data_IF_147107972247
#
_entry.id   IF_147107972247
#
_cell.length_a   1.000
_cell.length_b   1.000
_cell.length_c   1.000
_cell.angle_alpha   90.00
_cell.angle_beta   90.00
_cell.angle_gamma   90.00
#
_symmetry.space_group_name_H-M   'P 1'
#
loop_
_entity.id
_entity.type
_entity.pdbx_description
1 polymer ?
#
# COMPACT_ATOMS: atom_id res chain seq x y z
N UNK A 1 -7.63 22.13 -12.43
CA UNK A 1 -8.41 21.08 -12.23
C UNK A 1 -8.78 20.89 -11.11
N UNK A 2 -10.09 20.24 -10.87
CA UNK A 2 -10.28 19.37 -9.68
C UNK A 2 -11.05 17.44 -10.29
N UNK A 3 -10.47 16.88 -9.48
CA UNK A 3 -10.61 15.59 -10.06
C UNK A 3 -11.14 14.84 -8.63
N UNK A 4 -11.86 13.51 -9.05
CA UNK A 4 -12.32 12.57 -7.95
C UNK A 4 -11.60 11.55 -8.38
N UNK A 5 -10.67 10.30 -7.40
CA UNK A 5 -10.41 9.61 -8.29
C UNK A 5 -10.02 8.93 -6.90
N UNK A 6 -9.47 7.19 -7.41
CA UNK A 6 -9.38 6.21 -6.16
C UNK A 6 -7.45 6.73 -6.06
N UNK A 7 -7.78 6.78 -4.63
CA UNK A 7 -6.94 6.78 -3.48
C UNK A 7 -5.47 6.20 -3.87
N UNK A 8 -5.46 5.09 -4.59
CA UNK A 8 -4.24 3.82 -4.86
C UNK A 8 -3.12 4.62 -5.68
N UNK A 9 -3.55 5.34 -6.61
CA UNK A 9 -2.23 6.40 -7.26
C UNK A 9 -1.30 7.29 -6.33
N UNK A 10 -1.52 7.53 -5.43
CA UNK A 10 -1.53 8.30 -4.15
C UNK A 10 0.15 7.27 -3.24
N UNK A 11 -0.06 6.33 -3.36
CA UNK A 11 1.17 5.43 -2.80
C UNK A 11 1.77 4.08 -2.96
N UNK A 12 0.70 3.50 -4.17
CA UNK A 12 1.37 2.31 -5.22
C UNK A 12 2.28 2.48 -6.11
N UNK A 13 3.69 1.76 -5.74
CA UNK A 13 4.81 1.90 -6.62
C UNK A 13 4.17 2.43 -8.25
N UNK A 14 3.40 1.34 -8.57
CA UNK A 14 3.44 1.27 -10.09
C UNK A 14 2.91 2.81 -10.56
N UNK A 15 2.71 3.84 -9.88
CA UNK A 15 2.45 5.33 -10.47
C UNK A 15 3.49 6.13 -9.64
N UNK A 16 4.75 5.38 -9.34
CA UNK A 16 5.74 5.96 -8.55
C UNK A 16 6.58 7.39 -9.74
N UNK A 17 6.40 7.30 -11.21
CA UNK A 17 6.67 7.79 -12.17
C UNK A 17 5.56 9.30 -13.10
N UNK A 18 4.92 8.55 -12.61
CA UNK A 18 3.05 9.51 -12.65
C UNK A 18 3.07 10.98 -11.72
N UNK A 19 3.10 9.89 -10.62
CA UNK A 19 3.76 11.13 -9.03
C UNK A 19 4.40 12.03 -9.19
N UNK A 20 5.90 11.55 -9.65
CA UNK A 20 7.40 12.32 -9.91
C UNK A 20 6.63 14.10 -10.90
N UNK A 21 6.22 13.26 -11.94
CA UNK A 21 5.31 14.06 -13.07
C UNK A 21 4.95 15.41 -12.69
N UNK A 22 3.41 14.42 -11.72
CA UNK A 22 2.40 15.33 -11.15
C UNK A 22 3.04 16.25 -10.36
N UNK A 23 4.26 15.98 -9.44
CA UNK A 23 4.80 16.99 -8.18
C UNK A 23 5.38 17.81 -8.89
N UNK A 24 6.19 17.75 -9.65
CA UNK A 24 7.13 18.45 -10.64
C UNK A 24 6.47 19.90 -12.16
N UNK A 25 5.51 19.19 -12.11
CA UNK A 25 5.07 19.62 -13.72
C UNK A 25 3.41 20.89 -13.19
N UNK A 26 2.81 20.40 -12.22
CA UNK A 26 1.41 20.64 -11.57
C UNK A 26 1.77 21.42 -10.50
N UNK A 27 1.09 22.63 -10.36
CA UNK A 27 1.35 23.41 -8.46
C UNK A 27 -0.22 22.47 -7.73
N UNK A 28 -0.01 21.39 -7.03
CA UNK A 28 -0.68 21.02 -6.21
C UNK A 28 -1.63 22.27 -5.51
N UNK A 29 -2.72 22.23 -5.08
CA UNK A 29 -3.60 23.39 -4.16
C UNK A 29 -4.15 22.27 -3.21
N UNK A 30 -4.79 21.18 -3.42
CA UNK A 30 -5.50 20.58 -2.20
C UNK A 30 -5.99 18.97 -2.50
N UNK A 31 -5.47 18.21 -1.30
CA UNK A 31 -5.75 16.55 -1.52
C UNK A 31 -6.46 16.80 -0.45
N UNK A 32 -7.61 15.83 -0.24
CA UNK A 32 -8.73 15.12 0.41
C UNK A 32 -9.00 13.36 0.11
N UNK A 33 -8.75 12.65 1.27
CA UNK A 33 -8.77 11.40 1.69
C UNK A 33 -10.16 10.94 2.16
N UNK A 34 -11.07 10.51 1.59
CA UNK A 34 -12.09 10.01 1.95
C UNK A 34 -12.51 8.81 2.20
N UNK A 35 -11.67 7.97 1.60
CA UNK A 35 -11.10 6.41 2.09
C UNK A 35 -12.83 5.85 1.31
N UNK A 36 -13.19 4.56 1.79
CA UNK A 36 -14.14 4.08 0.97
C UNK A 36 -15.42 4.56 1.63
N UNK A 37 -16.97 3.88 1.15
CA UNK A 37 -18.03 4.87 1.78
C UNK A 37 -18.43 6.21 1.18
N UNK A 38 -17.25 6.92 0.47
CA UNK A 38 -17.38 8.37 -0.42
C UNK A 38 -18.65 8.32 -1.24
N UNK A 39 -19.41 7.55 -1.50
CA UNK A 39 -20.71 7.57 -2.59
C UNK A 39 -21.89 6.52 -1.78
N UNK A 40 -23.17 6.89 -1.66
CA UNK A 40 -24.42 6.53 -1.27
C UNK A 40 -24.87 5.01 -2.07
N UNK A 41 -24.34 5.46 -3.34
CA UNK A 41 -25.24 4.60 -4.79
C UNK A 41 -24.14 3.97 -4.93
N UNK A 42 -22.56 3.41 -4.76
CA UNK A 42 -21.78 2.56 -4.95
C UNK A 42 -22.25 1.12 -4.44
N UNK A 43 -22.46 0.15 -4.49
CA UNK A 43 -22.58 -1.28 -4.08
C UNK A 43 -22.40 -1.87 -4.87
N UNK A 44 -20.74 -2.27 -4.11
CA UNK A 44 -20.45 -3.90 -4.22
C UNK A 44 -18.77 -3.92 -4.32
N UNK A 45 -17.90 -2.45 -4.13
CA UNK A 45 -16.66 -2.49 -4.46
C UNK A 45 -16.51 -1.28 -3.07
N UNK A 46 -15.50 -1.78 -2.47
CA UNK A 46 -14.64 -0.45 -1.45
C UNK A 46 -14.06 0.14 -2.00
N UNK A 47 -14.06 0.99 -2.83
CA UNK A 47 -13.52 1.84 -3.50
C UNK A 47 -12.83 3.17 -2.48
N UNK A 48 -11.67 3.16 -2.37
CA UNK A 48 -10.67 4.43 -1.02
C UNK A 48 -10.97 5.61 -2.12
N UNK A 49 -11.58 7.07 -2.09
CA UNK A 49 -11.82 7.33 -3.16
C UNK A 49 -10.78 8.77 -2.46
N UNK A 50 -10.37 9.60 -3.14
CA UNK A 50 -9.41 11.10 -2.87
C UNK A 50 -10.15 11.83 -3.85
N UNK A 51 -10.07 13.42 -3.55
CA UNK A 51 -10.39 15.03 -4.04
C UNK A 51 -8.86 15.46 -4.51
N UNK A 52 -8.88 15.85 -5.73
CA UNK A 52 -7.49 16.39 -5.67
C UNK A 52 -7.67 17.59 -6.86
N UNK A 53 -6.98 18.65 -6.04
CA UNK A 53 -7.07 20.13 -7.02
C UNK A 53 -5.63 20.51 -7.34
N UNK A 54 -5.72 20.51 -8.77
CA UNK A 54 -4.15 20.90 -9.22
C UNK A 54 -4.93 22.42 -10.00
N UNK A 55 -3.60 23.27 -10.16
CA UNK A 55 -3.42 24.16 -10.84
C UNK A 55 -2.12 23.86 -11.77
N UNK A 56 -2.47 24.03 -12.96
CA UNK A 56 -1.78 23.99 -14.60
C UNK A 56 -0.02 24.53 -14.25
N UNK A 57 -0.06 25.38 -13.56
CA UNK A 57 1.52 26.18 -13.51
C UNK A 57 2.21 25.26 -12.67
N UNK A 58 3.42 25.28 -13.12
CA UNK A 58 4.67 25.13 -11.92
C UNK A 58 5.04 25.29 -11.31
N UNK A 59 5.27 24.39 -10.14
CA UNK A 59 5.17 24.59 -8.65
C UNK A 59 6.24 25.50 -8.44
N UNK A 60 6.09 26.51 -7.71
CA UNK A 60 7.51 27.67 -6.92
C UNK A 60 7.86 26.50 -5.87
N UNK A 61 9.18 27.01 -5.83
CA UNK A 61 10.18 26.39 -4.57
C UNK A 61 9.08 26.18 -3.30
N UNK A 62 8.51 26.72 -2.97
CA UNK A 62 7.99 26.79 -1.29
C UNK A 62 6.53 26.44 -1.73
N UNK A 63 6.15 25.88 -2.72
CA UNK A 63 4.21 25.63 -3.11
C UNK A 63 4.51 24.22 -1.84
N UNK A 64 2.81 24.70 -1.64
CA UNK A 64 2.37 23.51 -0.47
C UNK A 64 1.07 23.45 -0.79
N UNK A 65 0.28 22.10 -0.61
CA UNK A 65 -1.30 21.88 -0.49
C UNK A 65 -1.69 21.83 0.84
N UNK A 66 -2.70 22.02 0.46
CA UNK A 66 -4.03 21.73 1.63
C UNK A 66 -4.52 20.10 1.76
N UNK A 67 -4.28 19.37 2.98
CA UNK A 67 -4.33 18.27 2.81
C UNK A 67 -5.56 17.85 3.78
N UNK A 68 -6.42 17.15 3.66
CA UNK A 68 -7.57 16.96 4.79
C UNK A 68 -7.80 15.26 4.87
N UNK A 69 -7.50 14.74 5.85
CA UNK A 69 -8.28 13.08 6.09
C UNK A 69 -9.76 13.00 6.95
N UNK A 70 -10.66 12.55 5.64
CA UNK A 70 -11.75 12.01 6.41
C UNK A 70 -12.19 10.68 5.92
N UNK A 71 -11.11 9.92 6.19
CA UNK A 71 -10.83 8.29 5.61
C UNK A 71 -11.96 7.65 6.54
N UNK A 72 -11.49 8.13 7.88
CA UNK A 72 -12.19 7.82 9.15
C UNK A 72 -13.29 7.38 9.64
N UNK A 73 -14.29 8.07 8.44
CA UNK A 73 -15.81 8.01 8.24
C UNK A 73 -15.83 7.52 7.86
N UNK A 74 -17.30 6.57 8.40
CA UNK A 74 -17.92 5.81 7.75
C UNK A 74 -19.21 6.73 6.57
N UNK A 75 -19.76 7.46 7.05
CA UNK A 75 -20.66 7.84 6.08
C UNK A 75 -20.00 8.93 5.15
N UNK A 76 -21.22 9.26 3.76
CA UNK A 76 -20.76 10.46 3.09
C UNK A 76 -20.91 11.44 3.75
N UNK A 77 -22.13 11.51 4.99
CA UNK A 77 -22.56 12.81 5.64
C UNK A 77 -21.60 12.87 6.62
N UNK A 78 -21.01 12.18 7.77
CA UNK A 78 -20.59 12.63 8.25
C UNK A 78 -18.99 13.21 7.57
N UNK A 79 -18.51 12.48 6.56
CA UNK A 79 -17.25 12.48 5.61
C UNK A 79 -17.43 14.48 5.36
N UNK A 80 -18.34 14.46 4.98
CA UNK A 80 -19.12 16.03 4.62
C UNK A 80 -18.44 17.06 5.68
N UNK A 81 -19.03 16.73 6.73
CA UNK A 81 -18.85 17.50 8.23
C UNK A 81 -17.61 17.04 8.68
N UNK A 82 -16.88 16.75 8.06
CA UNK A 82 -15.33 16.30 9.02
C UNK A 82 -14.61 17.30 7.66
N UNK A 83 -14.41 17.46 6.31
CA UNK A 83 -13.90 18.10 5.61
C UNK A 83 -14.40 19.87 5.78
N UNK A 84 -15.47 19.70 6.62
CA UNK A 84 -15.73 21.45 6.94
C UNK A 84 -15.56 21.80 8.43
N UNK A 85 -15.20 20.90 9.07
CA UNK A 85 -14.74 21.42 10.24
C UNK A 85 -13.45 20.32 10.74
N UNK A 86 -12.58 19.35 9.83
CA UNK A 86 -11.46 19.72 10.24
C UNK A 86 -10.27 20.46 9.69
N UNK A 87 -9.22 20.47 10.90
CA UNK A 87 -7.92 21.06 10.98
C UNK A 87 -7.24 20.91 9.61
N UNK A 88 -6.97 21.27 8.98
CA UNK A 88 -6.37 21.85 7.55
C UNK A 88 -4.94 21.51 7.41
N UNK A 89 -3.91 20.28 7.54
CA UNK A 89 -2.65 20.08 7.64
C UNK A 89 -2.17 21.41 5.87
N UNK A 90 -1.19 21.58 6.00
CA UNK A 90 -0.13 22.54 5.14
C UNK A 90 0.94 21.79 5.06
N UNK A 91 0.86 21.23 3.41
CA UNK A 91 1.92 20.29 3.08
C UNK A 91 2.94 20.51 1.96
N UNK A 92 4.22 20.86 2.50
CA UNK A 92 4.77 21.36 1.27
C UNK A 92 5.35 20.38 0.12
N UNK A 93 5.02 20.52 -1.33
CA UNK A 93 5.03 19.55 -2.25
C UNK A 93 6.52 19.20 -2.59
N UNK A 94 7.29 20.07 -2.08
CA UNK A 94 8.48 19.52 -2.45
C UNK A 94 9.59 18.36 -1.56
N UNK A 95 8.95 18.29 -1.09
CA UNK A 95 9.26 17.20 0.70
C UNK A 95 8.43 16.03 -0.34
N UNK A 96 6.93 15.90 -0.46
CA UNK A 96 6.69 14.70 -1.12
C UNK A 96 7.39 14.09 -1.99
N UNK A 97 8.00 14.45 -2.96
CA UNK A 97 9.13 13.98 -4.04
C UNK A 97 10.11 13.19 -3.54
N UNK A 98 10.53 13.64 -2.06
CA UNK A 98 11.87 13.46 -1.75
C UNK A 98 11.19 11.53 -0.57
N UNK A 99 10.03 11.38 -0.12
CA UNK A 99 8.97 10.00 -0.18
C UNK A 99 9.49 8.79 -0.97
N UNK A 100 9.54 8.08 0.02
CA UNK A 100 9.95 6.78 -0.19
C UNK A 100 8.40 6.34 -2.08
N UNK A 101 9.22 6.37 -3.02
CA UNK A 101 8.28 6.08 -4.48
C UNK A 101 7.17 7.33 -4.56
N UNK A 102 8.16 8.63 -4.14
CA UNK A 102 7.59 10.14 -3.99
C UNK A 102 6.12 9.54 -3.21
N UNK A 103 5.67 8.66 -2.78
CA UNK A 103 3.97 8.92 -2.15
C UNK A 103 3.63 9.71 -1.11
N UNK A 104 2.68 10.47 -1.25
CA UNK A 104 1.30 11.36 -1.35
C UNK A 104 1.38 11.26 0.25
N UNK A 105 2.03 11.64 1.35
CA UNK A 105 1.47 11.54 2.79
C UNK A 105 0.96 12.85 3.65
N UNK A 106 -0.18 13.15 3.78
CA UNK A 106 -1.23 14.26 4.15
C UNK A 106 -0.75 14.15 5.57
N UNK A 107 0.10 13.86 6.28
CA UNK A 107 0.48 14.80 7.44
C UNK A 107 2.15 14.74 7.69
N UNK A 108 2.23 15.37 8.55
CA UNK A 108 4.22 15.67 8.63
C UNK A 108 4.30 14.01 9.05
N UNK A 109 5.14 13.79 8.24
CA UNK A 109 6.24 12.62 8.65
C UNK A 109 7.22 12.66 9.97
N UNK A 110 7.29 11.66 10.96
CA UNK A 110 7.69 11.98 12.55
C UNK A 110 9.10 11.97 11.80
N UNK A 111 9.75 12.41 12.45
CA UNK A 111 10.94 12.88 12.38
C UNK A 111 11.82 11.42 13.00
N UNK A 112 12.65 10.36 12.31
CA UNK A 112 13.24 9.33 12.81
C UNK A 112 13.63 8.40 11.33
N UNK A 113 14.57 7.24 11.70
CA UNK A 113 14.92 6.83 10.92
C UNK A 113 14.14 6.07 10.13
N UNK A 114 13.68 5.52 9.18
CA UNK A 114 12.77 5.04 8.36
C UNK A 114 12.97 3.49 8.33
N UNK A 115 12.13 2.39 8.96
CA UNK A 115 11.85 1.41 8.79
C UNK A 115 13.05 0.69 7.75
N UNK A 116 13.16 1.10 6.20
CA UNK A 116 13.85 0.56 5.29
C UNK A 116 15.24 0.14 5.58
N UNK A 117 15.80 1.03 6.78
CA UNK A 117 16.95 1.64 6.78
C UNK A 117 17.45 0.39 7.91
N UNK A 118 16.44 -0.01 8.36
CA UNK A 118 16.60 -0.61 9.80
C UNK A 118 16.00 -2.33 9.79
N UNK A 119 15.10 -2.89 8.67
CA UNK A 119 14.32 -3.66 7.91
C UNK A 119 14.31 -3.94 6.62
N UNK A 120 13.84 -5.03 6.24
CA UNK A 120 13.64 -5.52 4.88
C UNK A 120 12.26 -6.33 5.10
N UNK A 121 11.56 -5.68 4.05
CA UNK A 121 9.71 -6.43 4.43
C UNK A 121 10.29 -6.93 2.53
N UNK A 122 10.60 -8.56 3.06
CA UNK A 122 10.18 -9.58 1.95
C UNK A 122 9.01 -10.48 1.75
N UNK A 123 8.71 -10.20 0.58
CA UNK A 123 7.55 -11.44 0.17
C UNK A 123 8.04 -12.73 0.08
N UNK A 124 7.21 -13.71 0.95
CA UNK A 124 7.35 -15.20 1.40
C UNK A 124 7.18 -15.21 -0.29
N UNK A 125 8.11 -16.61 -0.72
CA UNK A 125 7.41 -17.80 -1.64
C UNK A 125 6.00 -17.56 -1.53
N UNK A 126 5.43 -17.58 -2.45
CA UNK A 126 4.02 -17.76 -3.43
C UNK A 126 3.97 -19.06 -4.65
N UNK A 127 3.49 -19.96 -4.06
CA UNK A 127 3.52 -21.28 -4.65
C UNK A 127 2.96 -21.55 -6.04
N UNK A 128 2.19 -20.44 -6.51
CA UNK A 128 1.27 -20.02 -7.49
C UNK A 128 0.52 -21.46 -8.38
N UNK A 129 1.15 -22.83 -8.24
CA UNK A 129 0.69 -23.67 -8.45
C UNK A 129 0.58 -24.75 -6.72
N UNK A 130 0.22 -24.64 -5.73
CA UNK A 130 0.35 -25.09 -4.56
C UNK A 130 0.18 -27.01 -4.23
N UNK A 131 -1.00 -27.28 -4.92
CA UNK A 131 -0.49 -28.73 -5.50
C UNK A 131 0.26 -29.81 -6.09
N UNK A 132 1.17 -28.95 -6.55
CA UNK A 132 2.24 -29.22 -7.42
C UNK A 132 3.90 -29.42 -6.24
N UNK A 133 3.22 -28.69 -5.89
CA UNK A 133 4.92 -27.46 -4.82
C UNK A 133 4.58 -27.87 -3.60
N UNK A 134 3.35 -27.60 -2.72
CA UNK A 134 3.24 -27.90 -1.35
C UNK A 134 2.31 -29.42 -1.09
N UNK A 135 3.21 -29.97 0.01
CA UNK A 135 2.50 -31.22 0.81
C UNK A 135 2.61 -31.27 2.01
N UNK A 136 1.62 -32.09 2.82
CA UNK A 136 2.03 -32.15 4.47
C UNK A 136 2.96 -32.74 4.83
N UNK A 137 3.65 -32.51 5.65
CA UNK A 137 4.98 -32.94 6.15
C UNK A 137 5.18 -34.65 6.32
N UNK A 138 3.94 -35.44 7.26
CA UNK A 138 3.46 -36.78 6.75
C UNK A 138 3.31 -37.32 5.13
N UNK A 139 3.34 -37.00 4.42
CA UNK A 139 2.82 -37.30 3.01
C UNK A 139 4.71 -37.28 2.55
N UNK A 140 5.47 -37.23 2.79
CA UNK A 140 6.99 -37.04 2.34
C UNK A 140 7.73 -38.01 3.29
N UNK A 141 8.46 -38.54 2.44
CA UNK A 141 9.74 -39.57 2.91
C UNK A 141 10.81 -38.79 3.89
N UNK A 142 10.50 -39.19 5.11
CA UNK A 142 11.98 -38.70 6.17
C UNK A 142 13.25 -38.57 5.63
N UNK A 143 13.78 -38.97 4.65
CA UNK A 143 15.25 -38.80 3.70
C UNK A 143 15.00 -37.66 2.65
N UNK A 144 13.77 -37.44 2.65
CA UNK A 144 13.87 -36.11 1.33
C UNK A 144 14.31 -35.16 1.65
N UNK A 145 15.26 -35.13 0.72
CA UNK A 145 16.14 -34.04 0.84
C UNK A 145 15.60 -32.56 0.47
N UNK A 146 15.01 -32.91 -0.78
CA UNK A 146 14.32 -31.71 -1.74
C UNK A 146 13.37 -30.84 -1.12
N UNK A 147 12.42 -31.42 0.21
CA UNK A 147 11.35 -30.70 0.76
C UNK A 147 11.81 -29.53 1.91
N UNK A 148 11.48 -28.49 2.02
CA UNK A 148 11.81 -27.66 3.29
C UNK A 148 10.19 -27.05 3.74
N UNK A 149 10.58 -27.09 5.31
CA UNK A 149 9.36 -26.45 5.94
C UNK A 149 8.73 -24.75 5.32
N UNK A 150 7.57 -25.22 5.17
CA UNK A 150 7.04 -24.04 4.31
C UNK A 150 5.59 -23.69 6.09
N UNK A 151 5.82 -22.23 6.13
CA UNK A 151 5.03 -21.21 7.11
C UNK A 151 3.73 -21.34 6.08
N UNK A 152 2.34 -21.95 6.57
CA UNK A 152 1.24 -21.22 5.46
C UNK A 152 0.36 -20.10 6.85
N UNK A 153 -0.39 -19.49 5.77
CA UNK A 153 -1.76 -18.74 6.68
C UNK A 153 -2.50 -19.92 7.99
N UNK A 154 -2.87 -19.27 8.66
CA UNK A 154 -3.65 -19.98 9.79
C UNK A 154 -4.93 -19.07 9.87
N UNK A 155 -6.14 -19.76 10.23
CA UNK A 155 -7.25 -19.06 10.59
C UNK A 155 -7.34 -18.54 12.01
N UNK A 156 -6.86 -19.11 12.89
CA UNK A 156 -6.60 -18.99 14.20
C UNK A 156 -5.49 -18.79 14.54
N UNK A 157 -4.74 -17.76 15.13
CA UNK A 157 -3.58 -17.82 15.85
C UNK A 157 -3.15 -18.84 16.48
N UNK A 158 -2.48 -19.82 16.31
CA UNK A 158 -2.28 -20.87 17.71
C UNK A 158 -1.02 -21.49 17.59
N UNK A 159 -0.58 -21.74 18.94
CA UNK A 159 0.81 -22.37 19.22
C UNK A 159 0.92 -23.42 17.66
N UNK A 160 2.24 -23.24 16.89
CA UNK A 160 2.36 -24.22 16.26
C UNK A 160 1.66 -24.44 14.89
N UNK A 161 0.46 -23.41 14.42
CA UNK A 161 -0.18 -22.98 13.72
C UNK A 161 0.24 -22.66 12.56
N UNK A 162 0.17 -23.32 11.01
CA UNK A 162 0.88 -23.34 9.61
C UNK A 162 2.06 -24.13 9.76
N UNK A 163 2.24 -25.17 10.57
CA UNK A 163 3.70 -25.72 10.55
C UNK A 163 3.53 -27.02 9.83
N UNK A 164 2.01 -27.73 8.86
CA UNK A 164 2.21 -28.48 8.62
C UNK A 164 2.41 -29.11 7.27
N UNK A 165 2.88 -27.91 6.73
CA UNK A 165 3.46 -27.75 5.27
C UNK A 165 4.91 -28.00 5.00
N UNK A 166 5.13 -28.65 3.99
CA UNK A 166 6.34 -28.46 3.60
C UNK A 166 5.97 -27.96 2.18
N UNK A 167 7.33 -27.18 1.29
CA UNK A 167 7.41 -26.87 0.26
C UNK A 167 8.31 -27.48 -0.95
N UNK A 168 8.39 -28.28 -2.11
CA UNK A 168 9.61 -28.41 -2.43
C UNK A 168 10.28 -27.38 -3.63
N UNK A 169 11.56 -27.07 -2.76
CA UNK A 169 12.36 -26.30 -2.74
C UNK A 169 13.61 -27.11 -3.35
N UNK A 170 13.93 -28.01 -3.57
CA UNK A 170 15.01 -28.63 -4.68
C UNK A 170 16.61 -28.01 -3.55
N UNK A 171 16.35 -27.54 -3.14
CA UNK A 171 18.01 -26.87 -2.25
C UNK A 171 18.14 -25.64 -3.26
N UNK A 172 17.07 -24.54 -3.02
CA UNK A 172 17.51 -23.43 -3.91
C UNK A 172 17.32 -23.76 -5.10
N UNK A 173 17.31 -24.74 -6.22
CA UNK A 173 17.47 -25.17 -7.43
C UNK A 173 16.49 -25.21 -8.51
N UNK A 174 15.44 -25.36 -7.81
CA UNK A 174 14.08 -25.87 -7.91
C UNK A 174 13.35 -25.17 -8.94
N UNK A 175 12.55 -25.08 -9.50
CA UNK A 175 11.40 -24.19 -10.52
C UNK A 175 10.80 -23.26 -9.15
N UNK A 176 10.54 -23.68 -7.87
CA UNK A 176 9.91 -22.55 -7.48
C UNK A 176 10.54 -21.92 -7.00
N UNK A 177 11.94 -21.81 -6.67
CA UNK A 177 13.10 -20.90 -6.20
C UNK A 177 13.36 -19.98 -7.75
N UNK A 178 12.93 -20.57 -8.87
CA UNK A 178 13.08 -19.19 -9.83
C UNK A 178 11.76 -18.39 -9.95
N UNK A 179 10.81 -18.84 -9.50
CA UNK A 179 9.64 -18.36 -9.57
C UNK A 179 9.17 -17.33 -8.05
N UNK A 180 9.93 -17.52 -7.02
CA UNK A 180 9.85 -16.68 -5.97
C UNK A 180 10.30 -15.29 -6.01
#
# INVERSE_FOLDING_TARGET
ASVVTPQNWLFLSGYTEMRIEFLRTMSWLGVGRLGPGAFETITGEIVNTSLLILGAELPAKESAFLALDASADESPANKALTLQAADVAVIRQSVQVKNPDSRIVLAELAKGTPLRELASALSGCSAGDGPRFIRLFWEIPKNATEWEFHQSTVPDARDYGGKAEVIFWERERGEIFHLA
#
